data_IF_756755351233
#
_entry.id   IF_756755351233
#
_cell.length_a   1.000
_cell.length_b   1.000
_cell.length_c   1.000
_cell.angle_alpha   90.00
_cell.angle_beta   90.00
_cell.angle_gamma   90.00
#
_symmetry.space_group_name_H-M   'P 1'
#
loop_
_entity.id
_entity.type
_entity.pdbx_description
1 polymer ?
#
# COMPACT_ATOMS: atom_id res chain seq x y z
N UNK A 1 -34.85 -23.72 31.74
CA UNK A 1 -34.62 -21.91 30.71
C UNK A 1 -33.06 -22.09 30.90
N UNK A 2 -32.27 -22.65 29.58
CA UNK A 2 -30.30 -22.87 29.37
C UNK A 2 -30.27 -21.21 28.80
N UNK A 3 -29.48 -20.75 29.57
CA UNK A 3 -29.26 -19.07 29.00
C UNK A 3 -27.78 -19.33 28.26
N UNK A 4 -27.90 -19.20 27.12
CA UNK A 4 -26.63 -19.02 25.86
C UNK A 4 -25.57 -18.02 26.36
N UNK A 5 -24.73 -18.13 27.25
CA UNK A 5 -23.76 -17.28 27.02
C UNK A 5 -23.06 -17.30 25.55
N UNK A 6 -23.21 -15.74 25.31
CA UNK A 6 -22.55 -15.28 23.71
C UNK A 6 -21.50 -14.94 24.27
N UNK A 7 -20.41 -15.58 24.14
CA UNK A 7 -18.82 -14.79 24.11
C UNK A 7 -18.43 -13.97 23.17
N UNK A 8 -18.46 -12.76 23.65
CA UNK A 8 -17.88 -11.57 22.30
C UNK A 8 -16.42 -11.06 22.59
N UNK A 9 -15.83 -12.33 21.73
CA UNK A 9 -14.59 -11.85 21.58
C UNK A 9 -14.01 -10.66 20.45
N UNK A 10 -13.89 -9.57 21.24
CA UNK A 10 -12.85 -8.69 21.16
C UNK A 10 -11.69 -9.01 20.46
N UNK A 11 -11.78 -8.32 19.11
CA UNK A 11 -10.82 -8.42 18.35
C UNK A 11 -10.22 -6.87 18.00
N UNK A 12 -9.13 -6.44 19.46
CA UNK A 12 -8.31 -6.07 19.67
C UNK A 12 -7.23 -5.80 18.18
N UNK A 13 -7.83 -4.91 17.22
CA UNK A 13 -7.15 -4.28 16.37
C UNK A 13 -5.83 -3.97 17.00
N UNK A 14 -4.74 -4.29 17.18
CA UNK A 14 -3.23 -3.27 17.40
C UNK A 14 -2.80 -3.21 16.03
N UNK A 15 -3.63 -1.50 16.09
CA UNK A 15 -2.83 -0.44 15.76
C UNK A 15 -1.92 -0.09 15.73
N UNK A 16 -0.44 -0.89 15.78
CA UNK A 16 0.64 -0.27 15.97
C UNK A 16 0.84 1.36 15.70
N UNK A 17 1.01 2.38 16.79
CA UNK A 17 0.98 3.51 16.55
C UNK A 17 2.44 3.53 15.41
N UNK A 18 2.34 4.20 14.57
CA UNK A 18 3.39 4.88 13.37
C UNK A 18 3.45 5.90 14.09
N UNK A 19 4.67 5.50 14.30
CA UNK A 19 5.73 7.28 14.48
C UNK A 19 5.52 7.92 13.26
N UNK A 20 4.82 9.06 13.85
CA UNK A 20 5.03 9.71 12.32
C UNK A 20 6.55 10.85 12.05
N UNK A 21 7.49 9.63 11.96
CA UNK A 21 8.94 10.01 10.92
C UNK A 21 7.99 10.73 9.48
N UNK A 22 8.57 11.76 9.42
CA UNK A 22 8.09 12.36 7.79
C UNK A 22 8.68 12.18 6.59
N UNK A 23 8.65 10.82 6.06
CA UNK A 23 9.20 10.10 5.02
C UNK A 23 8.95 10.59 3.86
N UNK A 24 9.67 11.59 3.03
CA UNK A 24 9.66 12.17 1.86
C UNK A 24 9.89 11.18 0.82
N UNK A 25 8.95 11.18 0.22
CA UNK A 25 9.53 10.22 -1.15
C UNK A 25 9.28 10.63 -2.36
N UNK A 26 10.16 11.55 -3.00
CA UNK A 26 10.83 12.35 -4.08
C UNK A 26 9.91 11.32 -5.60
N UNK A 27 8.66 11.72 -6.09
CA UNK A 27 8.57 11.53 -7.43
C UNK A 27 8.12 11.87 -8.13
N UNK A 28 8.04 13.44 -8.23
CA UNK A 28 7.75 14.73 -8.88
C UNK A 28 8.74 14.35 -10.29
N UNK A 29 10.15 13.74 -10.46
CA UNK A 29 11.00 13.79 -11.15
C UNK A 29 10.52 12.38 -12.16
N UNK A 30 10.08 11.41 -11.45
CA UNK A 30 9.45 10.05 -11.80
C UNK A 30 8.59 10.09 -13.03
N UNK A 31 8.69 9.52 -14.18
CA UNK A 31 7.47 9.14 -15.04
C UNK A 31 7.31 7.54 -14.36
N UNK A 32 5.53 7.89 -13.53
CA UNK A 32 5.11 6.64 -13.20
C UNK A 32 3.69 6.20 -13.79
N UNK A 33 4.04 6.56 -15.45
CA UNK A 33 3.31 6.12 -16.44
C UNK A 33 3.48 5.14 -17.33
N UNK A 34 5.30 5.04 -17.14
CA UNK A 34 6.18 4.28 -17.82
C UNK A 34 6.55 3.00 -16.60
N UNK A 35 6.92 1.71 -16.99
CA UNK A 35 7.67 0.69 -16.67
C UNK A 35 9.02 1.11 -15.58
N UNK A 36 9.37 1.91 -15.97
CA UNK A 36 10.98 2.20 -15.70
C UNK A 36 10.35 3.28 -14.58
N UNK A 37 10.32 3.93 -14.81
CA UNK A 37 9.54 5.24 -13.64
C UNK A 37 8.92 4.77 -12.56
N UNK A 38 8.08 3.58 -12.53
CA UNK A 38 7.18 2.96 -11.53
C UNK A 38 8.17 2.16 -10.76
N UNK A 39 9.39 1.72 -11.09
CA UNK A 39 9.95 0.46 -10.90
C UNK A 39 11.11 1.69 -9.77
N UNK A 40 11.40 2.66 -10.28
CA UNK A 40 12.32 3.90 -9.87
C UNK A 40 11.46 4.20 -8.64
N UNK A 41 10.21 4.55 -8.73
CA UNK A 41 9.53 4.96 -7.09
C UNK A 41 9.31 3.84 -6.36
N UNK A 42 9.13 2.54 -6.53
CA UNK A 42 9.56 1.40 -5.90
C UNK A 42 10.34 1.06 -4.98
N UNK A 43 11.68 1.45 -5.76
CA UNK A 43 12.74 1.33 -5.22
C UNK A 43 13.04 2.13 -3.95
N UNK A 44 12.64 3.54 -4.27
CA UNK A 44 12.96 4.49 -3.26
C UNK A 44 11.91 4.45 -2.13
N UNK A 45 10.56 4.13 -2.22
CA UNK A 45 9.95 3.36 -1.50
C UNK A 45 9.98 2.36 -0.46
N UNK A 46 10.80 1.44 -1.20
CA UNK A 46 11.29 0.04 -0.60
C UNK A 46 12.73 0.84 0.53
N UNK A 47 13.28 1.30 -0.19
CA UNK A 47 14.65 2.05 0.37
C UNK A 47 14.22 2.75 2.28
N UNK A 48 13.00 3.93 1.89
CA UNK A 48 12.98 4.43 2.70
C UNK A 48 11.95 3.17 3.60
N UNK A 49 10.96 2.43 3.46
CA UNK A 49 10.47 1.05 4.27
C UNK A 49 11.33 0.41 4.95
N UNK A 50 12.92 0.70 4.34
CA UNK A 50 13.71 -0.52 5.05
C UNK A 50 14.48 0.92 6.48
N UNK A 51 14.48 2.06 6.27
CA UNK A 51 14.51 2.90 7.53
C UNK A 51 13.22 2.87 8.06
N UNK A 52 12.23 3.21 7.74
CA UNK A 52 10.82 2.97 9.02
C UNK A 52 10.62 2.03 9.53
N UNK A 53 11.01 0.49 9.08
CA UNK A 53 10.35 -0.35 9.73
C UNK A 53 11.35 -0.98 10.23
N UNK A 54 12.92 -0.54 10.34
CA UNK A 54 13.88 -1.26 11.58
C UNK A 54 13.26 -1.05 12.99
N UNK A 55 13.02 -2.33 13.48
CA UNK A 55 13.01 -2.78 15.01
C UNK A 55 11.77 -3.71 14.82
N UNK A 56 11.92 -4.70 15.61
CA UNK A 56 11.26 -6.51 15.51
C UNK A 56 11.75 -7.18 14.67
N UNK A 57 10.67 -8.66 15.09
CA UNK A 57 11.12 -9.64 14.30
C UNK A 57 11.27 -9.43 13.09
N UNK A 58 11.41 -10.60 11.73
CA UNK A 58 11.14 -10.22 10.69
C UNK A 58 9.88 -10.36 9.62
N UNK A 59 8.93 -11.06 10.77
CA UNK A 59 7.61 -10.89 10.40
C UNK A 59 7.00 -9.34 10.64
N UNK A 60 7.61 -8.73 11.23
CA UNK A 60 6.96 -7.37 11.65
C UNK A 60 7.64 -6.92 10.80
N UNK A 61 8.60 -6.63 9.96
CA UNK A 61 9.33 -5.39 9.61
C UNK A 61 9.11 -5.70 8.59
N UNK A 62 8.61 -7.42 7.61
CA UNK A 62 7.75 -7.72 6.40
C UNK A 62 6.34 -6.79 6.52
N UNK A 63 5.60 -6.66 7.60
CA UNK A 63 4.44 -6.48 7.75
C UNK A 63 4.37 -4.85 7.69
N UNK A 64 5.23 -4.26 8.14
CA UNK A 64 5.49 -3.14 8.10
C UNK A 64 5.88 -2.42 7.40
N UNK A 65 6.94 -3.10 6.20
CA UNK A 65 7.47 -2.42 5.02
C UNK A 65 5.87 -2.71 3.58
N UNK A 66 4.91 -4.22 3.82
CA UNK A 66 3.90 -4.29 2.77
C UNK A 66 2.87 -2.91 3.39
N UNK A 67 3.06 -2.48 4.45
CA UNK A 67 1.57 -1.13 4.93
C UNK A 67 2.23 0.19 4.65
N UNK A 68 3.21 0.58 4.75
CA UNK A 68 4.50 1.40 3.99
C UNK A 68 4.32 1.98 2.71
N UNK A 69 4.73 0.77 2.13
CA UNK A 69 4.61 0.70 0.56
C UNK A 69 2.84 0.91 0.31
N UNK A 70 1.68 0.98 0.68
CA UNK A 70 0.45 0.63 0.43
C UNK A 70 -0.12 2.41 0.78
N UNK A 71 0.56 2.63 1.94
CA UNK A 71 0.08 4.28 2.45
C UNK A 71 1.01 4.79 1.25
N UNK A 72 2.10 4.76 0.98
CA UNK A 72 3.01 5.34 -0.24
C UNK A 72 2.25 5.98 -1.50
N UNK A 73 1.37 4.57 -1.49
CA UNK A 73 0.47 4.66 -3.60
C UNK A 73 -0.68 5.49 -2.88
N UNK A 74 -1.14 5.31 -1.76
CA UNK A 74 -2.18 5.73 -1.27
C UNK A 74 -2.03 7.16 -1.11
N UNK A 75 -1.00 7.99 -0.57
CA UNK A 75 -0.23 9.52 -0.99
C UNK A 75 -0.51 10.10 -2.09
N UNK A 76 -0.21 9.36 -3.26
CA UNK A 76 -0.24 9.79 -4.67
C UNK A 76 -1.28 10.45 -4.88
N UNK A 77 -1.23 11.95 -5.45
CA UNK A 77 -2.24 12.03 -6.23
C UNK A 77 -3.10 11.17 -7.27
N UNK A 78 -4.68 11.27 -7.37
CA UNK A 78 -5.41 10.53 -7.94
C UNK A 78 -4.11 10.01 -9.53
N UNK A 79 -4.20 10.86 -9.82
CA UNK A 79 -3.66 11.19 -11.75
C UNK A 79 -2.49 10.36 -11.52
N UNK A 80 -1.72 10.61 -10.69
CA UNK A 80 -0.56 9.73 -10.59
C UNK A 80 -0.49 8.17 -10.07
N UNK A 81 -1.59 7.94 -9.34
CA UNK A 81 -1.72 6.50 -8.62
C UNK A 81 -2.41 6.07 -9.94
N UNK A 82 -3.37 6.58 -10.36
CA UNK A 82 -3.63 5.69 -11.96
C UNK A 82 -2.71 5.32 -12.89
N UNK A 83 -1.76 6.28 -13.30
CA UNK A 83 -0.70 6.18 -13.45
C UNK A 83 0.08 4.72 -13.49
N UNK A 84 0.62 5.15 -11.97
CA UNK A 84 1.17 4.09 -11.28
C UNK A 84 0.53 2.49 -11.41
N UNK A 85 -0.86 2.76 -11.34
CA UNK A 85 -1.37 1.34 -11.79
C UNK A 85 -1.17 0.93 -12.84
N UNK A 86 -1.46 1.76 -13.78
CA UNK A 86 -1.27 0.95 -15.35
C UNK A 86 -0.11 0.71 -15.78
N UNK A 87 0.48 1.02 -15.26
CA UNK A 87 2.23 0.90 -15.29
C UNK A 87 2.87 -0.39 -14.90
N UNK A 88 2.00 -0.59 -13.76
CA UNK A 88 1.95 -1.99 -12.62
C UNK A 88 1.10 -3.03 -13.06
N UNK A 89 -0.30 -2.99 -13.77
CA UNK A 89 -1.28 -3.24 -13.99
C UNK A 89 -1.28 -4.24 -15.81
N UNK A 90 0.11 -4.22 -16.64
CA UNK A 90 0.39 -4.55 -17.51
C UNK A 90 -0.98 -5.25 -18.54
N UNK A 91 -1.21 -4.39 -19.40
CA UNK A 91 -2.37 -4.38 -19.89
C UNK A 91 -3.73 -3.98 -19.88
N UNK A 92 -3.71 -2.78 -20.17
CA UNK A 92 -5.16 -2.07 -20.19
C UNK A 92 -6.50 -3.10 -21.05
N UNK A 93 -6.88 -3.80 -20.35
CA UNK A 93 -8.17 -4.35 -20.61
C UNK A 93 -9.13 -3.56 -20.30
N UNK A 94 -9.84 -3.22 -21.88
CA UNK A 94 -11.26 -2.59 -22.44
C UNK A 94 -12.00 -3.69 -21.92
N UNK A 95 -13.03 -3.35 -20.09
CA UNK A 95 -14.08 -3.71 -19.97
C UNK A 95 -15.29 -3.20 -20.63
N UNK A 96 -15.74 -4.16 -21.72
CA UNK A 96 -16.96 -3.55 -22.55
C UNK A 96 -18.25 -3.94 -21.51
N UNK A 97 -18.73 -3.32 -21.22
CA UNK A 97 -20.32 -3.96 -20.03
C UNK A 97 -21.00 -4.98 -21.69
N UNK A 98 -21.13 -6.45 -20.79
CA UNK A 98 -22.24 -6.85 -22.02
C UNK A 98 -23.64 -5.92 -21.45
N UNK A 99 -24.42 -5.76 -22.26
CA UNK A 99 -25.69 -5.32 -21.54
C UNK A 99 -27.00 -6.61 -21.84
N UNK A 100 -26.93 -7.26 -21.47
CA UNK A 100 -28.13 -8.29 -22.30
C UNK A 100 -29.61 -7.37 -22.07
N UNK A 101 -30.04 -7.32 -22.98
CA UNK A 101 -31.25 -6.83 -22.87
C UNK A 101 -32.39 -7.89 -23.08
#
# INVERSE_FOLDING_TARGET
MKTLAIAVSALALLAGAASAQDYRIPFGDLDLASVQGANAFDARVDAASRQACRGGGPLAEHQCRVRFRAEAIRLLPTVRRDDYARARGGRILAMVPVIYG
#
